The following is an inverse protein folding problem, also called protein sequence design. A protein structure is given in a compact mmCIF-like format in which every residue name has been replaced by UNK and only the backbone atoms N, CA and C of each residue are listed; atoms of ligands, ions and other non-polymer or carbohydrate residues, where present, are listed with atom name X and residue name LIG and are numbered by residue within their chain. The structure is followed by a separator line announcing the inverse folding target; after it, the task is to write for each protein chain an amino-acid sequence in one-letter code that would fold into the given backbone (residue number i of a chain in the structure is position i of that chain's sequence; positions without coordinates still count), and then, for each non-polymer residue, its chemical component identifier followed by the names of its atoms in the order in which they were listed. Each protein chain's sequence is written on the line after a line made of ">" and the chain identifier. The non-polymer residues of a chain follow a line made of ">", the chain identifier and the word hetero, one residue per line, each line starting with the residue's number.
data_IF_256530763624
#
_entry.id   IF_256530763624
#
_cell.length_a   1.000
_cell.length_b   1.000
_cell.length_c   1.000
_cell.angle_alpha   90.00
_cell.angle_beta   90.00
_cell.angle_gamma   90.00
#
_symmetry.space_group_name_H-M   'P 1'
#
loop_
_entity.id
_entity.type
_entity.pdbx_description
1 polymer ?
#
# COMPACT_ATOMS: atom_id res chain seq x y z
N UNK A 1 18.05 10.96 6.12
CA UNK A 1 17.05 9.54 4.35
C UNK A 1 15.80 10.87 4.05
N UNK A 2 16.05 10.82 2.50
CA UNK A 2 14.55 11.95 2.16
C UNK A 2 13.59 10.79 1.35
N UNK A 3 13.92 9.52 1.16
CA UNK A 3 12.80 8.54 0.52
C UNK A 3 13.81 7.23 0.55
N UNK A 4 13.07 6.22 -0.17
CA UNK A 4 13.31 4.72 -0.29
C UNK A 4 13.05 4.65 -1.43
N UNK A 5 14.54 3.34 -1.70
CA UNK A 5 13.80 2.89 -3.57
C UNK A 5 13.66 1.40 -2.95
N UNK A 6 12.30 0.81 -3.95
CA UNK A 6 12.26 -0.79 -3.45
C UNK A 6 12.53 -1.34 -4.67
N UNK A 7 12.48 -2.61 -4.45
CA UNK A 7 13.51 -3.28 -5.75
C UNK A 7 12.39 -4.85 -5.70
N UNK A 8 12.56 -5.39 -6.25
CA UNK A 8 11.26 -6.40 -6.64
C UNK A 8 9.75 -6.71 -6.36
N UNK A 9 9.16 -5.47 -6.33
CA UNK A 9 7.93 -4.87 -6.09
C UNK A 9 6.83 -6.25 -7.30
N UNK A 10 7.10 -6.65 -7.63
CA UNK A 10 6.33 -7.51 -8.71
C UNK A 10 6.08 -8.77 -8.07
N UNK A 11 7.11 -9.14 -7.35
CA UNK A 11 7.28 -10.03 -6.30
C UNK A 11 6.14 -9.80 -5.35
N UNK A 12 6.74 -8.85 -4.47
CA UNK A 12 5.49 -8.72 -3.36
C UNK A 12 3.74 -8.33 -3.94
N UNK A 13 3.73 -9.97 -3.11
CA UNK A 13 2.14 -9.92 -3.46
C UNK A 13 1.15 -9.06 -2.54
N UNK A 14 1.49 -8.69 -1.72
CA UNK A 14 0.60 -6.97 -0.89
C UNK A 14 1.06 -6.22 -0.47
N UNK A 15 1.92 -6.06 -0.71
CA UNK A 15 2.54 -4.66 -0.42
C UNK A 15 3.07 -4.35 0.78
N UNK A 16 3.32 -5.42 1.45
CA UNK A 16 3.96 -5.45 3.23
C UNK A 16 4.71 -4.42 3.20
N UNK A 17 5.92 -5.07 2.23
CA UNK A 17 7.54 -4.08 2.43
C UNK A 17 6.77 -2.51 2.53
N UNK A 18 6.57 -2.09 1.44
CA UNK A 18 6.12 -0.64 1.72
C UNK A 18 5.65 -0.25 2.29
N UNK A 19 4.72 -0.71 3.06
CA UNK A 19 3.81 -0.30 4.04
C UNK A 19 4.79 -0.41 5.56
N UNK A 20 5.12 -1.68 5.57
CA UNK A 20 6.27 -1.28 6.80
C UNK A 20 7.37 -0.45 6.78
N UNK A 21 7.80 -0.21 5.62
CA UNK A 21 8.76 0.42 5.29
C UNK A 21 8.61 2.27 5.38
N UNK A 22 7.41 2.13 4.81
CA UNK A 22 6.56 4.08 5.45
C UNK A 22 6.43 4.24 6.80
N UNK A 23 5.69 3.00 7.29
CA UNK A 23 5.22 3.10 8.58
C UNK A 23 6.04 3.50 10.05
N UNK A 24 7.31 2.31 9.32
CA UNK A 24 8.51 2.70 10.82
C UNK A 24 9.62 3.85 10.34
N UNK A 25 9.87 4.14 8.88
CA UNK A 25 10.75 5.04 8.78
C UNK A 25 10.32 6.49 8.39
N UNK A 26 9.12 7.14 8.31
CA UNK A 26 8.19 7.89 7.94
C UNK A 26 8.47 8.22 6.37
N UNK A 27 9.32 8.19 5.51
CA UNK A 27 9.88 8.59 4.79
C UNK A 27 9.16 7.83 3.20
N UNK A 28 8.74 8.58 2.29
CA UNK A 28 8.10 7.95 0.94
C UNK A 28 9.05 7.02 0.42
N UNK A 29 8.37 6.52 -0.47
CA UNK A 29 9.00 5.33 -1.67
C UNK A 29 8.53 5.94 -2.83
N UNK A 30 10.04 6.46 -3.56
CA UNK A 30 9.91 7.23 -4.74
C UNK A 30 10.28 6.01 -5.77
N UNK A 31 10.68 5.11 -5.84
CA UNK A 31 10.95 4.24 -7.36
C UNK A 31 10.26 2.80 -6.81
N UNK A 32 10.54 2.07 -7.26
CA UNK A 32 10.26 0.95 -7.23
C UNK A 32 10.54 0.29 -8.59
N UNK A 33 11.61 -0.99 -8.20
CA UNK A 33 12.09 -2.01 -9.30
C UNK A 33 10.95 -2.75 -9.38
N UNK A 34 10.24 -3.16 -10.74
CA UNK A 34 9.14 -4.68 -10.92
C UNK A 34 9.64 -5.55 -12.35
N UNK A 35 10.57 -5.91 -11.96
CA UNK A 35 11.86 -7.15 -12.40
C UNK A 35 13.11 -7.04 -12.44
N UNK A 36 13.87 -7.51 -13.09
CA UNK A 36 15.20 -8.05 -12.71
C UNK A 36 16.01 -7.18 -13.59
N UNK A 37 15.70 -6.20 -15.12
CA UNK A 37 16.24 -5.45 -16.19
C UNK A 37 16.49 -4.29 -15.25
N UNK A 38 17.63 -3.51 -15.98
CA UNK A 38 18.03 -2.09 -15.53
C UNK A 38 16.87 -1.15 -16.29
N UNK A 39 15.93 -0.98 -17.09
CA UNK A 39 15.04 -0.84 -17.66
C UNK A 39 13.67 -0.91 -16.76
N UNK A 40 13.61 -1.92 -15.83
CA UNK A 40 12.69 -2.28 -14.96
C UNK A 40 12.55 -1.10 -13.90
N UNK A 41 12.84 -0.04 -13.79
CA UNK A 41 12.93 0.81 -12.19
C UNK A 41 11.71 1.99 -12.85
N UNK A 42 10.28 1.98 -12.03
CA UNK A 42 9.91 3.07 -12.07
C UNK A 42 9.63 4.00 -11.20
N UNK A 43 8.66 5.17 -11.62
CA UNK A 43 8.01 5.79 -10.05
C UNK A 43 7.49 4.87 -9.12
N UNK A 44 7.37 5.07 -8.10
CA UNK A 44 6.55 4.58 -7.19
C UNK A 44 4.72 5.37 -7.30
N UNK A 45 3.63 4.32 -7.64
CA UNK A 45 2.22 4.61 -7.37
C UNK A 45 1.74 4.54 -5.86
N UNK A 46 1.59 5.38 -5.00
CA UNK A 46 0.58 4.67 -3.75
C UNK A 46 -0.36 4.31 -3.79
N UNK A 47 -1.27 5.19 -4.79
CA UNK A 47 -2.55 4.95 -4.76
C UNK A 47 -2.72 3.42 -5.56
N UNK A 48 -2.17 3.02 -6.57
CA UNK A 48 -2.14 1.50 -7.23
C UNK A 48 -1.55 0.91 -6.18
N UNK A 49 -1.21 0.35 -5.18
CA UNK A 49 -0.36 0.19 -4.03
C UNK A 49 -1.71 -0.15 -3.21
N UNK A 50 -2.08 1.05 -2.84
CA UNK A 50 -3.36 1.13 -2.00
C UNK A 50 -4.10 0.49 -2.12
N UNK A 51 -5.01 0.60 -3.56
CA UNK A 51 -5.77 -0.48 -4.51
C UNK A 51 -5.52 -1.92 -4.60
N UNK A 52 -4.07 -2.23 -4.75
CA UNK A 52 -3.88 -3.48 -4.29
C UNK A 52 -3.76 -4.11 -3.05
N UNK A 53 -3.75 -3.59 -2.17
CA UNK A 53 -3.53 -4.12 -1.11
C UNK A 53 -4.87 -4.17 -0.34
N UNK A 54 -5.94 -3.24 -0.33
CA UNK A 54 -7.51 -3.23 0.29
C UNK A 54 -8.09 -4.52 -0.86
N UNK A 55 -8.10 -4.22 -2.21
CA UNK A 55 -9.37 -4.63 -3.15
C UNK A 55 -10.12 -4.53 -2.74
N UNK A 56 -11.26 -4.70 -3.81
CA UNK A 56 -12.80 -3.79 -3.93
C UNK A 56 -13.36 -4.27 -2.39
N UNK A 57 -13.41 -5.98 -1.88
CA UNK A 57 -14.03 -6.40 -1.18
C UNK A 57 -13.71 -5.90 0.32
N UNK A 58 -12.28 -5.69 0.54
CA UNK A 58 -11.93 -5.15 1.72
C UNK A 58 -12.49 -3.82 1.98
N UNK A 59 -12.89 -2.94 0.61
CA UNK A 59 -13.15 -1.54 1.38
C UNK A 59 -14.21 -1.43 2.01
N UNK A 60 -15.50 -2.60 0.85
CA UNK A 60 -17.01 -2.58 1.20
C UNK A 60 -17.24 -3.28 2.76
N UNK A 61 -16.26 -4.11 3.04
CA UNK A 61 -16.43 -4.68 4.91
C UNK A 61 -15.78 -3.54 5.50
N UNK A 62 -15.02 -2.63 5.57
CA UNK A 62 -14.69 -1.65 6.12
C UNK A 62 -15.84 -0.58 6.04
N UNK A 63 -16.69 -0.06 5.51
CA UNK A 63 -17.73 0.39 5.27
C UNK A 63 -19.12 0.09 6.06
N UNK A 64 -18.88 -0.93 5.96
CA UNK A 64 -20.37 -1.92 6.56
C UNK A 64 -19.64 -2.07 8.19
N UNK A 65 -18.59 -2.22 8.41
CA UNK A 65 -18.45 -2.48 10.12
C UNK A 65 -18.23 -0.96 10.50
N UNK A 66 -17.54 -0.21 9.77
CA UNK A 66 -17.78 1.16 10.13
C UNK A 66 -19.42 1.60 10.53
N UNK A 67 -20.39 1.52 9.65
CA UNK A 67 -21.50 2.19 9.95
C UNK A 67 -22.36 1.22 11.00
N UNK A 68 -22.38 -0.04 11.02
CA UNK A 68 -22.61 -0.66 12.16
C UNK A 68 -22.05 -0.38 13.91
N UNK A 69 -20.56 0.46 13.64
CA UNK A 69 -20.11 1.09 14.88
C UNK A 69 -20.60 1.98 15.11
N UNK A 70 -20.89 3.19 14.19
CA UNK A 70 -21.37 4.38 14.40
C UNK A 70 -22.93 4.19 14.86
N UNK A 71 -24.10 3.48 14.31
CA UNK A 71 -25.23 3.38 14.95
C UNK A 71 -25.39 2.76 16.36
N UNK A 72 -24.38 1.31 16.54
CA UNK A 72 -24.09 1.14 18.10
C UNK A 72 -23.80 2.21 19.01
N UNK A 73 -23.08 3.47 18.51
CA UNK A 73 -23.14 4.38 19.63
C UNK A 73 -23.94 5.49 19.33
N UNK A 74 -24.89 5.43 19.06
CA UNK A 74 -25.88 6.27 18.56
C UNK A 74 -27.38 5.79 19.29
N UNK A 75 -27.17 4.58 19.69
CA UNK A 75 -28.51 4.04 20.62
C UNK A 75 -27.75 3.73 22.35
#
# INVERSE_FOLDING_TARGET
>A
ITGVMLTKLDGDARGGAALSVTAVTGKPVKYAGIGEKLDQIEPFHPDRMAGRILGMGDVLTLIEKAEQSFDEKKA
#
